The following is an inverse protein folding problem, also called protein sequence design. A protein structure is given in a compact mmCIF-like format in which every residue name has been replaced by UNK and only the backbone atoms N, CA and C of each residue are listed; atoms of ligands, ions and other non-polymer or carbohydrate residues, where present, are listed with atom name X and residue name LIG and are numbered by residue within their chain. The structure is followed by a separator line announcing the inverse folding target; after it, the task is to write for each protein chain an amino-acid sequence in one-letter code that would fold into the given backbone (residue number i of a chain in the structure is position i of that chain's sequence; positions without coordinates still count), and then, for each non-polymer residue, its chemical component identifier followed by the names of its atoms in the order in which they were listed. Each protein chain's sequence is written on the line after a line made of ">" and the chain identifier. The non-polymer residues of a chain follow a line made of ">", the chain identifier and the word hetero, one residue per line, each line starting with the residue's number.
data_IF_085380936892
#
_entry.id   IF_085380936892
#
_cell.length_a   1.000
_cell.length_b   1.000
_cell.length_c   1.000
_cell.angle_alpha   90.00
_cell.angle_beta   90.00
_cell.angle_gamma   90.00
#
_symmetry.space_group_name_H-M   'P 1'
#
loop_
_entity.id
_entity.type
_entity.pdbx_description
1 polymer ?
#
# COMPACT_ATOMS: atom_id res chain seq x y z
N UNK A 1 -16.24 74.08 -7.28
CA UNK A 1 -17.50 72.92 -7.29
C UNK A 1 -17.33 71.83 -8.06
N UNK A 2 -17.31 72.43 -9.37
CA UNK A 2 -18.01 71.08 -10.49
C UNK A 2 -16.81 70.22 -10.19
N UNK A 3 -15.65 70.13 -10.64
CA UNK A 3 -14.10 69.45 -10.40
C UNK A 3 -14.49 68.17 -9.43
N UNK A 4 -14.74 68.79 -7.66
CA UNK A 4 -14.75 67.93 -6.58
C UNK A 4 -16.22 67.39 -6.92
N UNK A 5 -17.16 67.12 -7.77
CA UNK A 5 -18.24 66.02 -7.81
C UNK A 5 -18.62 65.15 -9.33
N UNK A 6 -17.20 65.33 -10.17
CA UNK A 6 -17.01 64.83 -10.91
C UNK A 6 -15.77 63.73 -10.12
N UNK A 7 -15.10 63.73 -9.52
CA UNK A 7 -13.99 63.28 -8.62
C UNK A 7 -14.59 61.94 -7.89
N UNK A 8 -15.59 62.53 -7.28
CA UNK A 8 -16.56 61.52 -5.98
C UNK A 8 -17.31 60.39 -7.33
N UNK A 9 -18.10 61.15 -7.95
CA UNK A 9 -18.48 60.52 -9.14
C UNK A 9 -17.90 58.97 -10.03
N UNK A 10 -16.89 59.71 -10.02
CA UNK A 10 -15.68 58.43 -10.67
C UNK A 10 -15.45 57.31 -9.63
N UNK A 11 -15.35 57.97 -8.04
CA UNK A 11 -14.92 56.96 -7.15
C UNK A 11 -16.46 56.05 -6.89
N UNK A 12 -17.32 56.01 -6.99
CA UNK A 12 -18.29 55.26 -6.59
C UNK A 12 -18.65 54.18 -7.75
N UNK A 13 -18.59 55.19 -9.07
CA UNK A 13 -18.91 54.21 -10.00
C UNK A 13 -17.58 52.92 -10.07
N UNK A 14 -16.10 53.43 -10.06
CA UNK A 14 -15.25 52.29 -9.72
C UNK A 14 -15.16 51.05 -8.39
N UNK A 15 -16.06 51.73 -7.34
CA UNK A 15 -16.14 51.19 -6.44
C UNK A 15 -17.12 50.12 -6.57
N UNK A 16 -18.47 50.18 -7.27
CA UNK A 16 -19.46 49.80 -7.67
C UNK A 16 -18.88 48.94 -8.97
N UNK A 17 -18.10 49.14 -9.83
CA UNK A 17 -17.83 48.24 -10.75
C UNK A 17 -16.89 47.19 -10.15
N UNK A 18 -15.86 47.30 -9.10
CA UNK A 18 -15.38 46.54 -8.35
C UNK A 18 -16.08 45.40 -7.90
N UNK A 19 -16.76 46.24 -7.05
CA UNK A 19 -17.47 45.17 -6.26
C UNK A 19 -18.84 44.14 -6.85
N UNK A 20 -19.28 44.78 -7.65
CA UNK A 20 -20.32 43.99 -8.56
C UNK A 20 -19.56 42.84 -9.48
N UNK A 21 -18.20 43.36 -10.01
CA UNK A 21 -17.26 41.80 -10.73
C UNK A 21 -16.77 41.03 -9.80
N UNK A 22 -16.26 41.16 -8.43
CA UNK A 22 -16.02 40.12 -7.47
C UNK A 22 -17.58 39.86 -7.04
N UNK A 23 -18.55 39.99 -7.16
CA UNK A 23 -19.71 38.87 -6.84
C UNK A 23 -20.05 37.99 -8.06
N UNK A 24 -19.75 38.53 -8.81
CA UNK A 24 -19.91 37.54 -10.06
C UNK A 24 -18.54 36.67 -10.38
N UNK A 25 -17.74 36.78 -10.01
CA UNK A 25 -16.46 36.35 -10.66
C UNK A 25 -16.35 34.88 -9.44
N UNK A 26 -17.00 35.47 -8.41
CA UNK A 26 -16.70 34.49 -7.18
C UNK A 26 -17.19 32.48 -7.41
N UNK A 27 -18.95 32.72 -7.68
CA UNK A 27 -18.85 31.42 -8.65
C UNK A 27 -17.87 30.80 -9.61
N UNK A 28 -17.58 31.26 -10.53
CA UNK A 28 -16.68 31.10 -11.71
C UNK A 28 -15.25 30.42 -10.86
N UNK A 29 -14.61 31.53 -10.07
CA UNK A 29 -13.69 30.85 -9.77
C UNK A 29 -13.73 29.61 -8.66
N UNK A 30 -14.69 29.62 -8.10
CA UNK A 30 -15.21 28.40 -7.48
C UNK A 30 -15.36 27.01 -8.45
N UNK A 31 -16.35 27.66 -9.01
CA UNK A 31 -16.27 26.04 -9.71
C UNK A 31 -15.03 25.80 -11.11
N UNK A 32 -14.22 26.87 -11.60
CA UNK A 32 -12.77 26.11 -11.61
C UNK A 32 -11.91 25.82 -10.52
N UNK A 33 -12.22 26.14 -9.38
CA UNK A 33 -10.82 25.69 -8.27
C UNK A 33 -11.45 24.06 -8.29
N UNK A 34 -13.26 24.15 -8.09
CA UNK A 34 -13.47 22.55 -7.69
C UNK A 34 -13.04 21.98 -8.59
N UNK A 35 -13.38 21.93 -10.62
CA UNK A 35 -12.78 21.52 -11.42
C UNK A 35 -11.04 21.04 -11.96
N UNK A 36 -10.57 22.00 -11.11
CA UNK A 36 -9.61 21.67 -11.17
C UNK A 36 -8.93 20.69 -10.06
N UNK A 37 -9.34 20.71 -8.73
CA UNK A 37 -9.20 20.21 -7.57
C UNK A 37 -9.13 18.52 -8.32
N UNK A 38 -10.41 18.08 -8.49
CA UNK A 38 -10.69 16.84 -8.81
C UNK A 38 -9.73 16.01 -9.55
N UNK A 39 -9.25 16.59 -10.72
CA UNK A 39 -8.45 16.22 -11.63
C UNK A 39 -7.13 15.90 -10.95
N UNK A 40 -6.65 16.99 -9.83
CA UNK A 40 -5.17 16.83 -9.43
C UNK A 40 -5.90 15.58 -8.12
N UNK A 41 -7.10 15.33 -7.02
CA UNK A 41 -7.01 14.29 -6.40
C UNK A 41 -6.91 12.77 -7.44
N UNK A 42 -7.79 13.08 -8.71
CA UNK A 42 -7.15 11.51 -9.55
C UNK A 42 -6.31 11.18 -9.84
N UNK A 43 -5.32 12.19 -10.53
CA UNK A 43 -3.82 12.00 -10.66
C UNK A 43 -3.37 11.81 -9.45
N UNK A 44 -3.36 12.36 -8.18
CA UNK A 44 -2.70 11.46 -7.34
C UNK A 44 -2.94 10.13 -6.97
N UNK A 45 -4.00 9.03 -7.20
CA UNK A 45 -4.32 8.48 -7.38
C UNK A 45 -3.36 7.02 -7.71
N UNK A 46 -2.64 7.46 -8.86
CA UNK A 46 -1.63 7.33 -10.01
C UNK A 46 -0.44 7.30 -8.72
N UNK A 47 -0.13 7.48 -7.79
CA UNK A 47 1.42 7.69 -7.50
C UNK A 47 1.51 5.83 -6.91
N UNK A 48 2.26 5.67 -7.42
CA UNK A 48 2.81 4.48 -6.38
C UNK A 48 3.00 4.37 -4.98
N UNK A 49 2.20 3.28 -4.10
CA UNK A 49 2.00 3.31 -3.01
C UNK A 49 3.27 3.22 -2.41
N UNK A 50 3.75 3.99 -1.27
CA UNK A 50 4.82 3.38 -0.57
C UNK A 50 5.13 2.43 -0.12
N UNK A 51 6.81 1.85 -0.29
CA UNK A 51 6.40 0.41 -0.22
C UNK A 51 6.78 -0.04 1.24
N UNK A 52 6.00 -1.46 1.49
CA UNK A 52 5.72 -1.50 3.42
C UNK A 52 7.34 -1.84 3.71
N UNK A 53 7.19 -2.45 4.89
CA UNK A 53 8.41 -3.16 5.47
C UNK A 53 9.33 -4.04 4.82
N UNK A 54 10.14 -3.60 4.17
CA UNK A 54 11.27 -4.78 3.28
C UNK A 54 12.00 -5.43 3.91
N UNK A 55 12.56 -5.06 5.79
CA UNK A 55 13.23 -5.87 5.84
C UNK A 55 12.44 -7.15 6.83
N UNK A 56 11.06 -6.72 6.86
CA UNK A 56 10.47 -7.91 7.26
C UNK A 56 9.89 -8.98 6.31
N UNK A 57 9.49 -8.45 5.01
CA UNK A 57 9.11 -9.28 4.09
C UNK A 57 10.80 -9.94 3.93
N UNK A 58 11.61 -9.67 3.64
CA UNK A 58 12.62 -10.46 3.39
C UNK A 58 12.80 -11.41 4.83
N UNK A 59 12.78 -11.21 5.82
CA UNK A 59 13.02 -12.09 7.15
C UNK A 59 11.50 -13.20 6.70
N UNK A 60 10.12 -12.90 6.55
CA UNK A 60 9.54 -13.85 5.80
C UNK A 60 9.25 -14.39 5.23
N UNK A 61 9.93 -14.33 3.63
CA UNK A 61 10.70 -15.17 2.83
C UNK A 61 11.53 -16.16 3.56
N UNK A 62 12.75 -15.87 4.14
CA UNK A 62 13.94 -16.58 4.66
C UNK A 62 13.25 -17.47 5.58
N UNK A 63 11.49 -17.56 6.29
CA UNK A 63 11.30 -18.25 7.46
C UNK A 63 10.39 -19.42 6.21
N UNK A 64 10.11 -18.77 4.91
CA UNK A 64 9.32 -19.42 4.14
C UNK A 64 10.05 -20.40 3.72
N UNK A 65 11.17 -20.29 3.09
CA UNK A 65 12.36 -20.93 2.94
C UNK A 65 12.72 -22.49 3.84
N UNK A 66 13.20 -21.66 4.91
CA UNK A 66 13.02 -22.69 6.35
C UNK A 66 11.94 -23.77 6.57
N UNK A 67 11.13 -23.21 6.84
CA UNK A 67 9.44 -24.00 6.44
C UNK A 67 9.50 -25.09 5.28
N UNK A 68 10.15 -24.71 4.50
CA UNK A 68 9.89 -25.53 3.16
C UNK A 68 11.23 -26.55 3.07
N UNK A 69 12.56 -25.90 3.50
CA UNK A 69 13.25 -27.23 3.66
C UNK A 69 12.83 -28.36 5.00
N UNK A 70 12.55 -27.55 5.98
CA UNK A 70 12.35 -28.21 6.69
C UNK A 70 10.50 -29.52 6.61
N UNK A 71 9.91 -29.58 5.63
CA UNK A 71 8.96 -29.96 5.04
C UNK A 71 9.56 -30.89 4.47
N UNK A 72 10.45 -30.76 3.27
CA UNK A 72 11.23 -31.86 2.87
C UNK A 72 11.75 -32.77 3.20
N UNK A 73 12.71 -32.39 4.52
CA UNK A 73 13.58 -32.83 5.48
C UNK A 73 12.80 -34.14 6.10
N UNK A 74 11.38 -33.80 6.46
CA UNK A 74 10.14 -34.86 7.31
C UNK A 74 9.94 -35.49 6.43
N UNK A 75 9.51 -34.95 4.98
CA UNK A 75 9.19 -36.20 3.93
C UNK A 75 9.58 -36.83 3.74
N UNK A 76 11.32 -36.37 3.60
CA UNK A 76 12.40 -37.41 3.09
C UNK A 76 12.54 -38.86 4.32
N UNK A 77 12.52 -38.15 5.63
CA UNK A 77 12.94 -39.53 6.93
C UNK A 77 11.45 -40.21 6.87
N UNK A 78 9.66 -39.52 6.48
CA UNK A 78 9.11 -40.58 6.80
C UNK A 78 8.93 -40.85 5.32
N UNK A 79 9.49 -41.36 4.41
CA UNK A 79 9.23 -42.01 3.13
C UNK A 79 7.93 -41.23 2.50
N UNK A 80 7.54 -40.05 2.89
CA UNK A 80 6.51 -39.65 2.20
C UNK A 80 6.59 -38.29 0.84
N UNK A 81 6.22 -39.05 -0.18
CA UNK A 81 5.76 -38.23 -1.45
C UNK A 81 5.03 -37.02 -1.84
N UNK A 82 4.35 -37.70 -1.25
CA UNK A 82 2.55 -36.53 -1.21
C UNK A 82 2.01 -36.90 0.60
N UNK A 83 0.90 -35.59 0.63
CA UNK A 83 0.66 -35.83 2.00
C UNK A 83 0.47 -33.98 2.42
N UNK A 84 -0.27 -33.77 3.42
CA UNK A 84 -0.32 -33.06 4.48
C UNK A 84 0.39 -33.34 5.40
N UNK A 85 1.89 -32.46 6.36
CA UNK A 85 2.35 -32.30 7.36
C UNK A 85 1.65 -31.25 8.49
N UNK A 86 1.30 -32.02 9.33
CA UNK A 86 1.26 -30.50 10.55
C UNK A 86 2.31 -30.00 11.47
N UNK A 87 2.02 -29.08 11.82
CA UNK A 87 3.36 -28.08 12.92
C UNK A 87 4.00 -28.98 13.53
N UNK A 88 3.59 -29.69 14.15
CA UNK A 88 3.83 -31.02 15.05
C UNK A 88 4.98 -31.53 14.69
N UNK A 89 4.96 -32.22 13.19
CA UNK A 89 5.97 -33.20 12.40
C UNK A 89 7.04 -31.95 12.52
N UNK A 90 6.91 -30.76 12.19
CA UNK A 90 8.17 -30.33 11.72
C UNK A 90 8.31 -29.42 13.01
N UNK A 91 8.13 -28.95 14.38
CA UNK A 91 8.76 -28.82 15.61
C UNK A 91 9.59 -29.29 15.99
N UNK A 92 10.76 -30.45 15.52
CA UNK A 92 11.42 -31.00 15.86
C UNK A 92 12.78 -30.23 14.83
N UNK A 93 12.47 -29.69 14.01
CA UNK A 93 13.54 -29.34 12.48
C UNK A 93 13.46 -27.72 13.38
N UNK A 94 13.03 -27.31 13.71
CA UNK A 94 13.50 -25.86 13.87
C UNK A 94 14.33 -25.90 15.34
N UNK A 95 15.12 -24.90 15.36
CA UNK A 95 15.95 -24.60 16.93
C UNK A 95 15.20 -24.96 18.18
N UNK A 96 15.68 -25.34 19.04
CA UNK A 96 14.61 -25.52 20.45
C UNK A 96 13.22 -25.76 20.51
N UNK A 97 12.81 -25.94 19.19
CA UNK A 97 11.22 -26.56 19.10
C UNK A 97 10.10 -25.15 18.74
N UNK A 98 11.19 -24.21 18.33
CA UNK A 98 10.32 -23.19 18.04
C UNK A 98 10.13 -22.68 16.58
N UNK A 99 8.22 -22.87 16.55
CA UNK A 99 8.00 -22.62 14.62
C UNK A 99 8.45 -20.79 15.00
N UNK A 100 8.96 -20.40 13.48
CA UNK A 100 8.93 -19.22 13.08
C UNK A 100 7.48 -18.36 12.89
N UNK A 101 7.40 -16.83 13.48
CA UNK A 101 6.68 -16.11 12.83
C UNK A 101 6.83 -15.58 12.27
N UNK A 102 6.17 -14.64 10.97
CA UNK A 102 5.94 -13.39 10.66
C UNK A 102 6.41 -12.20 11.32
N UNK A 103 6.98 -11.35 11.07
CA UNK A 103 7.43 -10.31 11.31
C UNK A 103 6.86 -9.13 11.44
N UNK A 104 6.11 -9.01 9.96
CA UNK A 104 4.68 -8.55 9.66
C UNK A 104 3.39 -8.80 10.14
N UNK A 105 3.51 -9.82 11.06
CA UNK A 105 2.13 -10.08 11.95
C UNK A 105 0.86 -11.26 11.21
N UNK A 106 1.81 -11.84 9.82
CA UNK A 106 1.07 -13.00 9.07
C UNK A 106 1.44 -14.30 10.02
N UNK A 107 0.59 -15.39 9.45
CA UNK A 107 0.16 -16.90 9.50
C UNK A 107 1.12 -17.44 8.40
N UNK A 108 1.95 -17.94 8.91
CA UNK A 108 2.47 -19.14 7.71
C UNK A 108 1.16 -20.90 7.42
N UNK A 109 1.10 -20.93 6.05
CA UNK A 109 0.46 -22.23 5.70
C UNK A 109 1.30 -23.21 5.05
N UNK A 110 1.37 -24.51 5.82
CA UNK A 110 2.60 -25.30 4.59
C UNK A 110 2.39 -25.93 3.79
N UNK A 111 0.61 -26.23 3.60
CA UNK A 111 0.46 -26.55 1.88
C UNK A 111 0.90 -28.00 2.38
N UNK A 112 0.52 -28.98 1.02
CA UNK A 112 0.90 -30.34 1.32
C UNK A 112 2.50 -30.19 0.41
N UNK A 113 2.98 -31.60 1.16
CA UNK A 113 4.30 -31.93 0.53
C UNK A 113 4.16 -31.15 -1.07
N UNK A 114 5.63 -31.04 -1.61
CA UNK A 114 6.13 -30.13 -3.00
C UNK A 114 4.99 -29.19 -3.28
N UNK A 115 4.54 -28.14 -2.57
CA UNK A 115 4.11 -27.09 -2.68
C UNK A 115 4.82 -25.88 -1.87
N UNK A 116 5.29 -25.20 -2.35
CA UNK A 116 5.89 -24.08 -1.28
C UNK A 116 4.95 -23.53 -0.17
N UNK A 117 5.11 -23.33 1.28
CA UNK A 117 4.00 -22.97 1.82
C UNK A 117 3.61 -21.05 1.90
N UNK A 118 3.04 -20.81 2.57
CA UNK A 118 2.20 -19.57 1.98
C UNK A 118 2.46 -18.29 3.63
N UNK A 119 2.65 -17.14 3.51
CA UNK A 119 2.44 -16.11 4.56
C UNK A 119 0.92 -15.93 3.99
N UNK A 120 -0.18 -15.70 4.94
CA UNK A 120 -1.35 -15.22 4.77
C UNK A 120 -1.41 -13.43 4.28
N UNK A 121 -0.67 -13.09 4.26
CA UNK A 121 0.09 -11.55 3.79
C UNK A 121 0.18 -11.77 2.28
N UNK A 122 0.64 -12.74 1.37
CA UNK A 122 0.99 -12.53 0.41
C UNK A 122 1.82 -11.18 -0.23
N UNK A 123 0.51 -10.49 -1.09
CA UNK A 123 1.89 -9.48 -1.67
C UNK A 123 0.96 -8.18 -0.67
N UNK A 124 1.80 -7.24 -0.89
CA UNK A 124 1.46 -6.07 -0.37
C UNK A 124 0.96 -4.99 -1.35
N UNK A 125 0.37 -5.04 -2.69
CA UNK A 125 -0.09 -4.41 -3.85
C UNK A 125 0.46 -2.91 -4.02
N UNK A 126 1.78 -3.06 -4.02
CA UNK A 126 2.41 -2.25 -4.14
C UNK A 126 3.43 -2.19 -5.45
N UNK A 127 4.15 -1.60 -6.22
CA UNK A 127 4.62 -1.79 -7.62
C UNK A 127 5.97 -2.55 -7.67
N UNK A 128 6.35 -2.55 -6.53
CA UNK A 128 7.91 -3.23 -5.77
C UNK A 128 7.36 -4.24 -4.77
N UNK A 129 7.96 -5.32 -5.25
CA UNK A 129 8.11 -6.73 -5.12
C UNK A 129 8.84 -7.21 -3.56
N UNK A 130 9.75 -5.79 -3.28
CA UNK A 130 10.50 -5.97 -2.60
C UNK A 130 10.17 -6.39 -1.26
N UNK A 131 8.99 -5.64 -0.67
CA UNK A 131 8.42 -5.91 0.28
C UNK A 131 7.05 -6.77 0.54
N UNK A 132 6.64 -7.73 -0.83
CA UNK A 132 6.03 -8.94 -0.75
C UNK A 132 6.56 -9.80 -0.10
N UNK A 133 5.16 -10.33 1.00
CA UNK A 133 5.41 -11.54 1.32
C UNK A 133 5.41 -13.03 0.54
N UNK A 134 5.74 -13.35 -0.35
CA UNK A 134 5.96 -14.10 -1.18
C UNK A 134 7.09 -14.58 -1.73
N UNK A 135 7.55 -16.17 -1.62
CA UNK A 135 8.85 -16.69 -2.17
C UNK A 135 8.74 -16.86 -3.65
N UNK A 136 9.19 -15.57 -4.20
CA UNK A 136 9.29 -15.71 -5.37
C UNK A 136 10.58 -16.91 -6.39
N UNK A 137 9.99 -17.99 -6.54
CA UNK A 137 10.76 -18.98 -7.27
C UNK A 137 10.91 -18.25 -8.62
N UNK A 138 12.50 -17.99 -9.00
CA UNK A 138 13.03 -17.28 -10.12
C UNK A 138 13.71 -18.59 -10.90
#
# INVERSE_FOLDING_TARGET
>A
MKKKIILIAGAVAIAAFCYVNWYWLRPWVRRYYFQGRSKVTDAAKLRPQPVGNIQAAQQCRANLRAIENAKRKVAQEKGKAFGRLTWDDLRPEFPGGRIPKCPAGGEYILNDIGMMPKCTIGSNGTVYREDDHLVINY
#
